data_IF_207510307383
#
_entry.id   IF_207510307383
#
_cell.length_a   1.000
_cell.length_b   1.000
_cell.length_c   1.000
_cell.angle_alpha   90.00
_cell.angle_beta   90.00
_cell.angle_gamma   90.00
#
_symmetry.space_group_name_H-M   'P 1'
#
loop_
_entity.id
_entity.type
_entity.pdbx_description
1 polymer ?
#
# COMPACT_ATOMS: atom_id res chain seq x y z
N UNK A 1 -20.79 -17.44 7.00
CA UNK A 1 -19.63 -17.96 5.61
C UNK A 1 -20.18 -18.54 4.86
N UNK A 2 -21.48 -18.50 4.33
CA UNK A 2 -21.93 -18.81 2.86
C UNK A 2 -22.38 -17.32 2.56
N UNK A 3 -22.88 -16.37 2.54
CA UNK A 3 -22.42 -15.02 1.87
C UNK A 3 -21.35 -15.00 1.02
N UNK A 4 -20.11 -14.82 1.56
CA UNK A 4 -18.68 -14.80 1.06
C UNK A 4 -18.89 -15.89 -0.11
N UNK A 5 -19.08 -17.17 -0.01
CA UNK A 5 -18.64 -17.86 -1.05
C UNK A 5 -19.72 -17.45 -2.47
N UNK A 6 -20.94 -17.00 -2.66
CA UNK A 6 -21.57 -16.24 -3.58
C UNK A 6 -21.37 -15.41 -3.99
N UNK A 7 -20.80 -14.02 -3.59
CA UNK A 7 -19.96 -13.44 -4.35
C UNK A 7 -18.54 -13.30 -4.91
N UNK A 8 -17.73 -14.55 -4.78
CA UNK A 8 -17.28 -14.93 -5.61
C UNK A 8 -17.43 -15.54 -6.72
N UNK A 9 -18.31 -16.19 -6.54
CA UNK A 9 -18.91 -16.93 -7.48
C UNK A 9 -19.31 -15.85 -9.20
N UNK A 10 -20.09 -15.05 -9.12
CA UNK A 10 -20.55 -14.37 -9.66
C UNK A 10 -19.49 -13.32 -11.09
N UNK A 11 -18.71 -13.12 -9.93
CA UNK A 11 -17.12 -12.24 -10.42
C UNK A 11 -15.86 -12.83 -11.14
N UNK A 12 -16.39 -14.62 -11.10
CA UNK A 12 -15.59 -15.29 -11.61
C UNK A 12 -15.92 -15.62 -13.05
N UNK A 13 -16.01 -14.85 -14.07
CA UNK A 13 -16.36 -14.98 -15.14
C UNK A 13 -14.74 -15.19 -16.00
N UNK A 14 -14.35 -15.72 -17.01
CA UNK A 14 -13.41 -16.91 -16.89
C UNK A 14 -12.10 -16.16 -17.93
N UNK A 15 -12.46 -14.93 -19.10
CA UNK A 15 -11.93 -14.15 -19.42
C UNK A 15 -11.00 -13.05 -18.76
N UNK A 16 -10.37 -12.48 -17.84
CA UNK A 16 -9.88 -11.27 -17.59
C UNK A 16 -8.14 -11.56 -16.63
N UNK A 17 -7.47 -10.55 -17.15
CA UNK A 17 -6.38 -10.56 -16.86
C UNK A 17 -6.66 -10.19 -14.90
N UNK A 18 -7.12 -9.62 -15.03
CA UNK A 18 -7.78 -9.17 -13.56
C UNK A 18 -7.80 -10.40 -12.59
N UNK A 19 -8.10 -11.57 -12.73
CA UNK A 19 -8.17 -12.66 -11.80
C UNK A 19 -7.08 -13.14 -11.55
N UNK A 20 -6.11 -12.96 -11.98
CA UNK A 20 -4.67 -13.72 -11.23
C UNK A 20 -4.12 -12.62 -10.72
N UNK A 21 -4.38 -11.13 -10.61
CA UNK A 21 -3.91 -10.26 -9.30
C UNK A 21 -4.70 -10.38 -8.23
N UNK A 22 -6.13 -10.87 -8.29
CA UNK A 22 -6.44 -11.14 -6.83
C UNK A 22 -5.91 -12.48 -6.20
N UNK A 23 -5.46 -13.61 -6.83
CA UNK A 23 -4.99 -14.68 -6.43
C UNK A 23 -3.40 -14.22 -5.30
N UNK A 24 -2.80 -13.55 -5.90
CA UNK A 24 -1.60 -12.61 -5.52
C UNK A 24 -1.76 -11.77 -4.04
N UNK A 25 -2.94 -11.23 -4.16
CA UNK A 25 -3.01 -10.36 -3.16
C UNK A 25 -2.79 -10.44 -2.04
N UNK A 26 -3.73 -12.08 -2.01
CA UNK A 26 -3.87 -12.88 -0.31
C UNK A 26 -3.09 -14.16 -0.35
N UNK A 27 -1.90 -13.76 -1.21
CA UNK A 27 -0.90 -14.77 -0.97
C UNK A 27 0.61 -13.51 -0.60
N UNK A 28 0.11 -12.64 -0.32
CA UNK A 28 0.96 -11.30 0.69
C UNK A 28 1.11 -11.85 2.26
N UNK A 29 1.85 -12.09 2.61
CA UNK A 29 1.32 -12.55 4.46
C UNK A 29 1.56 -11.18 4.78
N UNK A 30 0.54 -10.56 4.78
CA UNK A 30 -0.29 -9.65 5.55
C UNK A 30 -1.28 -9.79 6.24
N UNK A 31 -1.66 -8.65 7.34
CA UNK A 31 -2.76 -9.19 7.87
C UNK A 31 -4.04 -8.67 7.03
N UNK A 32 -5.10 -9.84 7.61
CA UNK A 32 -5.99 -10.03 6.60
C UNK A 32 -6.84 -8.60 5.70
N UNK A 33 -6.95 -7.39 6.99
CA UNK A 33 -7.34 -5.88 6.90
C UNK A 33 -6.72 -5.50 6.12
N UNK A 34 -5.68 -5.45 6.11
CA UNK A 34 -4.24 -4.82 4.96
C UNK A 34 -5.01 -5.68 3.50
N UNK A 35 -4.83 -6.90 3.41
CA UNK A 35 -5.58 -7.28 2.12
C UNK A 35 -6.54 -6.63 1.76
N UNK A 36 -7.83 -6.57 2.38
CA UNK A 36 -8.68 -6.36 1.93
C UNK A 36 -8.96 -4.37 1.60
N UNK A 37 -8.09 -4.04 2.36
CA UNK A 37 -7.75 -3.12 2.14
C UNK A 37 -7.34 -2.43 0.88
N UNK A 38 -5.80 -2.94 0.46
CA UNK A 38 -5.09 -2.97 -0.84
C UNK A 38 -6.47 -3.47 -1.84
N UNK A 39 -7.17 -4.40 -1.84
CA UNK A 39 -8.23 -4.90 -2.68
C UNK A 39 -9.07 -3.76 -3.07
N UNK A 40 -9.75 -3.13 -2.03
CA UNK A 40 -10.64 -1.86 -2.22
C UNK A 40 -9.91 -0.75 -2.56
N UNK A 41 -8.54 -0.20 -2.72
CA UNK A 41 -7.95 0.22 -2.97
C UNK A 41 -7.44 0.25 -4.92
N UNK A 42 -7.54 -0.94 -5.06
CA UNK A 42 -7.05 -1.09 -6.27
C UNK A 42 -8.81 -1.04 -6.96
N UNK A 43 -9.27 -1.53 -6.24
CA UNK A 43 -11.05 -0.92 -7.57
C UNK A 43 -10.87 0.07 -7.52
N UNK A 44 -10.62 1.11 -6.60
CA UNK A 44 -10.74 3.08 -6.49
C UNK A 44 -11.65 2.85 -5.70
N UNK A 45 -11.98 2.25 -4.65
CA UNK A 45 -13.31 2.39 -3.72
C UNK A 45 -13.05 2.76 -2.27
N UNK A 46 -11.99 3.16 -2.01
CA UNK A 46 -11.37 3.16 -0.39
C UNK A 46 -12.10 4.90 -0.60
N UNK A 47 -12.83 5.17 0.86
CA UNK A 47 -12.84 6.31 1.42
C UNK A 47 -12.19 7.63 1.52
N UNK A 48 -11.86 7.79 0.15
CA UNK A 48 -11.51 9.15 -0.23
C UNK A 48 -12.56 10.65 -0.51
N UNK A 49 -11.97 11.43 -1.01
CA UNK A 49 -12.77 12.63 -0.57
C UNK A 49 -13.76 12.86 -2.25
N UNK A 50 -12.93 12.41 -3.27
CA UNK A 50 -13.25 12.17 -4.77
C UNK A 50 -14.31 11.02 -4.42
N UNK A 51 -14.22 9.75 -3.96
CA UNK A 51 -15.64 8.72 -3.63
C UNK A 51 -16.91 9.08 -2.60
N UNK A 52 -16.52 9.76 -1.89
CA UNK A 52 -17.50 10.86 -1.24
C UNK A 52 -19.00 11.43 -1.73
N UNK A 53 -17.47 12.14 -2.73
CA UNK A 53 -18.11 13.17 -3.27
C UNK A 53 -19.31 12.52 -4.71
N UNK A 54 -18.62 11.40 -4.99
CA UNK A 54 -19.35 10.94 -6.47
C UNK A 54 -20.31 9.84 -5.84
N UNK A 55 -20.66 9.57 -4.13
CA UNK A 55 -21.88 9.58 -3.33
C UNK A 55 -22.93 10.56 -2.89
N UNK A 56 -22.75 11.53 -3.64
CA UNK A 56 -23.39 13.12 -3.03
C UNK A 56 -23.47 13.66 -1.91
N UNK A 57 -22.18 13.07 -0.95
CA UNK A 57 -21.63 13.96 0.32
C UNK A 57 -21.03 15.33 -0.28
N UNK A 58 -21.62 16.11 0.55
CA UNK A 58 -20.79 17.50 0.50
C UNK A 58 -19.48 17.36 1.35
N UNK A 59 -18.36 17.20 0.97
CA UNK A 59 -16.59 17.62 1.27
C UNK A 59 -15.84 18.61 0.60
N UNK A 60 -15.25 18.84 1.38
CA UNK A 60 -14.20 20.02 0.63
C UNK A 60 -13.27 18.77 0.02
N UNK A 61 -12.43 18.73 -0.91
CA UNK A 61 -11.91 18.13 -2.00
C UNK A 61 -10.66 18.48 -1.86
N UNK A 62 -9.88 18.23 -0.64
CA UNK A 62 -8.40 18.78 -0.15
C UNK A 62 -7.74 17.32 0.29
N UNK A 63 -6.48 16.93 0.04
CA UNK A 63 -5.61 16.01 0.56
C UNK A 63 -5.30 16.26 1.85
N UNK A 64 -5.76 15.66 2.53
CA UNK A 64 -4.94 16.49 4.32
C UNK A 64 -3.57 15.92 4.53
N UNK A 65 -2.96 15.11 3.58
CA UNK A 65 -1.77 14.82 3.32
C UNK A 65 -0.84 15.45 2.61
N UNK A 66 -0.93 16.17 1.45
CA UNK A 66 -0.02 17.29 1.20
C UNK A 66 -0.36 18.64 1.51
N UNK A 67 -1.62 19.39 1.59
CA UNK A 67 -2.61 20.11 2.01
C UNK A 67 -2.61 21.03 0.75
N UNK A 68 -2.78 20.09 -0.99
CA UNK A 68 -2.42 20.88 -2.45
C UNK A 68 -3.15 20.82 -3.46
N UNK A 69 -3.46 19.24 -2.86
CA UNK A 69 -4.42 18.77 -4.05
C UNK A 69 -5.94 18.12 -3.69
N UNK A 70 -6.32 17.71 -4.70
CA UNK A 70 -8.43 16.88 -4.21
C UNK A 70 -7.39 15.78 -3.99
N UNK A 71 -8.03 15.02 -2.78
CA UNK A 71 -7.91 13.66 -2.92
C UNK A 71 -8.52 12.39 -3.82
N UNK A 72 -7.91 11.89 -4.50
CA UNK A 72 -8.63 10.60 -4.72
C UNK A 72 -7.61 9.46 -4.33
N UNK A 73 -7.93 8.20 -4.86
CA UNK A 73 -7.04 6.96 -4.50
C UNK A 73 -6.01 6.77 -4.61
N UNK A 74 -5.49 7.40 -6.27
CA UNK A 74 -4.28 7.52 -6.36
C UNK A 74 -3.12 8.85 -6.19
N UNK A 75 -4.09 9.79 -5.93
CA UNK A 75 -3.49 10.80 -5.12
C UNK A 75 -2.85 10.47 -3.81
N UNK A 76 -3.93 9.28 -2.93
CA UNK A 76 -3.25 9.73 -1.60
C UNK A 76 -2.64 8.60 -1.57
N UNK A 77 -2.31 7.66 -2.07
CA UNK A 77 -1.66 6.33 -2.34
C UNK A 77 -0.08 6.21 -2.57
N UNK A 78 -0.15 7.14 -3.99
CA UNK A 78 1.07 7.88 -5.05
C UNK A 78 1.22 8.45 -5.14
N UNK A 79 0.87 9.56 -5.78
CA UNK A 79 1.09 10.91 -6.77
C UNK A 79 0.88 12.34 -5.19
N UNK A 80 0.40 11.93 -3.77
CA UNK A 80 0.73 13.07 -3.21
C UNK A 80 2.18 13.06 -2.59
N UNK A 81 2.63 14.06 -2.67
CA UNK A 81 3.99 14.79 -2.13
C UNK A 81 4.64 13.82 -0.71
N UNK A 82 3.77 13.51 -0.24
CA UNK A 82 4.19 13.01 1.41
C UNK A 82 4.09 11.34 1.38
N UNK A 83 3.00 10.80 0.01
CA UNK A 83 3.27 9.32 -0.57
C UNK A 83 4.70 9.01 -1.23
N UNK A 84 4.99 9.97 -2.13
CA UNK A 84 6.04 10.00 -2.87
C UNK A 84 7.26 9.88 -2.38
N UNK A 85 7.69 10.65 -1.35
CA UNK A 85 8.11 10.86 -0.31
C UNK A 85 8.74 9.83 0.65
N UNK A 86 7.81 8.43 0.74
CA UNK A 86 8.25 7.53 1.11
C UNK A 86 8.39 6.23 0.03
N UNK A 87 7.33 6.49 -1.08
CA UNK A 87 8.22 5.53 -2.27
C UNK A 87 9.33 5.66 -3.18
N UNK A 88 10.11 7.20 -2.42
CA UNK A 88 11.66 7.00 -2.94
C UNK A 88 12.21 6.67 -2.02
N UNK A 89 12.47 6.62 -0.75
CA UNK A 89 12.50 6.05 0.16
C UNK A 89 12.99 4.82 -0.15
N UNK A 90 12.02 3.62 -0.37
CA UNK A 90 11.96 2.16 -1.20
C UNK A 90 12.78 2.52 -2.52
N UNK A 91 12.39 2.89 -3.27
CA UNK A 91 13.10 3.01 -4.65
C UNK A 91 14.76 3.16 -4.07
N UNK A 92 15.46 4.03 -3.51
CA UNK A 92 16.63 4.36 -3.08
C UNK A 92 17.02 3.19 -2.55
N UNK A 93 15.97 3.00 -1.30
CA UNK A 93 16.68 1.19 -0.58
C UNK A 93 17.48 0.24 -2.23
N UNK A 94 16.27 0.26 -2.83
CA UNK A 94 16.70 -0.92 -3.46
C UNK A 94 17.49 -0.43 -4.97
N UNK A 95 17.79 0.38 -4.87
CA UNK A 95 18.47 1.19 -6.29
C UNK A 95 17.91 1.27 -7.57
N UNK A 96 16.33 1.52 -7.39
CA UNK A 96 15.16 1.45 -8.24
C UNK A 96 15.17 2.57 -8.97
N UNK A 97 15.20 2.93 -10.38
CA UNK A 97 14.82 4.22 -10.98
C UNK A 97 13.64 3.85 -11.68
N UNK A 98 12.07 3.58 -10.78
CA UNK A 98 10.87 3.35 -11.83
C UNK A 98 10.08 4.77 -11.21
N UNK A 99 9.47 4.56 -12.87
CA UNK A 99 8.29 5.96 -12.79
C UNK A 99 7.13 5.22 -11.69
N UNK A 100 6.73 6.23 -11.46
CA UNK A 100 5.50 5.88 -10.41
C UNK A 100 3.93 5.55 -11.23
N UNK A 101 3.78 4.03 -11.45
CA UNK A 101 2.47 4.04 -12.30
C UNK A 101 1.14 4.96 -11.92
N UNK A 102 0.51 5.10 -13.09
CA UNK A 102 -0.48 6.25 -12.76
C UNK A 102 -1.73 5.55 -11.48
N UNK A 103 -1.83 4.30 -11.57
CA UNK A 103 -3.02 3.86 -10.88
C UNK A 103 -2.17 3.17 -9.72
N UNK A 104 -3.07 2.70 -8.84
CA UNK A 104 -3.05 1.44 -7.06
C UNK A 104 -2.62 -0.18 -8.29
N UNK A 105 -3.96 -0.31 -9.02
CA UNK A 105 -3.85 -1.24 -9.54
C UNK A 105 -2.61 -1.85 -10.55
N UNK A 106 -2.06 -0.70 -11.02
CA UNK A 106 -1.08 -0.92 -12.00
C UNK A 106 0.42 -0.91 -11.52
N UNK A 107 0.29 -0.84 -10.50
CA UNK A 107 1.50 -0.53 -9.27
C UNK A 107 1.24 -2.06 -8.81
N UNK A 108 0.49 -2.44 -8.32
CA UNK A 108 0.41 -3.34 -7.90
C UNK A 108 0.91 -4.88 -8.62
N UNK A 109 0.01 -4.90 -9.87
CA UNK A 109 0.52 -5.52 -11.21
C UNK A 109 2.03 -5.09 -11.53
N UNK A 110 2.95 -4.16 -12.30
CA UNK A 110 4.62 -3.81 -11.75
C UNK A 110 5.53 -4.31 -10.77
N UNK A 111 4.63 -4.49 -9.79
CA UNK A 111 5.46 -4.80 -8.58
C UNK A 111 5.51 -5.78 -8.21
N UNK A 112 4.79 -7.02 -9.17
CA UNK A 112 4.60 -8.76 -8.69
C UNK A 112 6.13 -9.48 -9.22
N UNK A 113 7.47 -8.63 -9.04
CA UNK A 113 8.67 -9.77 -8.96
C UNK A 113 9.08 -10.00 -8.32
N UNK A 114 10.19 -10.45 -7.87
CA UNK A 114 10.98 -10.45 -6.92
C UNK A 114 12.31 -9.82 -7.26
N UNK A 115 12.96 -8.58 -6.10
CA UNK A 115 14.24 -8.22 -6.12
C UNK A 115 15.17 -8.57 -5.39
N UNK A 116 16.30 -8.71 -5.25
CA UNK A 116 17.93 -8.90 -4.78
C UNK A 116 17.69 -10.22 -3.82
N UNK A 117 18.39 -10.87 -3.13
CA UNK A 117 17.95 -11.87 -2.01
C UNK A 117 16.76 -12.71 -2.18
N UNK A 118 16.77 -13.89 -1.20
CA UNK A 118 15.56 -14.01 -1.24
C UNK A 118 14.87 -13.39 0.11
N UNK A 119 15.58 -13.31 0.80
CA UNK A 119 14.65 -12.35 1.67
C UNK A 119 14.28 -10.99 1.47
N UNK A 120 15.32 -10.12 1.23
CA UNK A 120 14.98 -8.94 -0.04
C UNK A 120 13.50 -9.02 -0.53
N UNK A 121 13.84 -10.21 -1.68
CA UNK A 121 12.78 -10.55 -2.59
C UNK A 121 11.56 -10.57 -1.71
N UNK A 122 11.05 -10.89 -0.38
CA UNK A 122 10.04 -11.01 0.34
C UNK A 122 9.88 -9.78 1.05
N UNK A 123 10.93 -8.80 1.70
CA UNK A 123 10.59 -7.69 1.93
C UNK A 123 10.01 -7.03 0.67
N UNK A 124 10.28 -7.05 -0.94
CA UNK A 124 10.13 -6.07 -1.95
C UNK A 124 8.62 -6.59 -2.34
N UNK A 125 8.01 -7.73 -2.24
CA UNK A 125 6.65 -8.25 -1.87
C UNK A 125 5.88 -7.53 -0.79
N UNK A 126 6.02 -7.52 0.27
CA UNK A 126 5.99 -6.88 1.78
C UNK A 126 5.17 -5.19 1.10
N UNK A 127 6.51 -4.62 0.63
CA UNK A 127 6.09 -3.14 0.82
C UNK A 127 4.86 -2.63 0.48
N UNK A 128 4.01 -3.00 -0.90
CA UNK A 128 3.48 -2.23 -1.15
C UNK A 128 1.90 -1.79 -0.49
N UNK A 129 1.89 -3.35 0.12
CA UNK A 129 0.58 -3.22 1.04
C UNK A 129 1.18 -2.76 2.24
N UNK A 130 2.29 -2.89 2.95
CA UNK A 130 2.36 -1.94 4.12
C UNK A 130 2.87 -0.86 3.93
N UNK A 131 3.18 0.16 3.37
CA UNK A 131 3.39 1.31 2.52
C UNK A 131 1.56 2.15 2.31
N UNK A 132 1.11 1.71 1.71
CA UNK A 132 -0.17 1.96 1.65
C UNK A 132 -0.87 1.73 2.54
N UNK A 133 -0.70 1.07 3.24
CA UNK A 133 -1.54 0.78 4.53
C UNK A 133 -1.25 2.03 5.80
N UNK A 134 0.07 2.35 5.94
CA UNK A 134 0.75 3.15 6.63
C UNK A 134 0.18 4.38 6.16
N UNK A 135 0.21 5.27 4.91
CA UNK A 135 -0.46 5.75 4.06
C UNK A 135 -1.72 6.17 4.42
N UNK A 136 -2.72 5.26 4.57
CA UNK A 136 -4.02 5.02 4.45
C UNK A 136 -4.22 5.39 6.34
N UNK A 137 -3.42 5.07 7.61
CA UNK A 137 -3.83 5.19 8.55
C UNK A 137 -3.00 6.65 8.92
N UNK A 138 -1.73 7.39 8.62
CA UNK A 138 -1.84 8.42 8.70
C UNK A 138 -3.00 9.34 8.04
N UNK A 139 -3.32 9.65 7.14
CA UNK A 139 -4.32 9.95 6.62
C UNK A 139 -5.56 9.68 8.15
N UNK A 140 -6.27 9.08 8.00
CA UNK A 140 -7.38 8.63 9.13
C UNK A 140 -6.90 9.03 10.59
N UNK A 141 -5.68 9.24 10.55
CA UNK A 141 -5.41 9.95 12.15
C UNK A 141 -5.76 11.32 12.04
N UNK A 142 -5.17 12.15 10.89
CA UNK A 142 -5.26 13.33 10.42
C UNK A 142 -6.91 13.94 10.12
N UNK A 143 -7.97 13.11 9.63
CA UNK A 143 -8.69 13.52 9.47
C UNK A 143 -9.93 12.74 10.73
N UNK A 144 -9.59 11.97 11.87
CA UNK A 144 -10.34 11.88 12.55
C UNK A 144 -10.09 11.85 13.99
N UNK A 145 -8.72 12.05 14.20
CA UNK A 145 -7.87 12.32 15.26
C UNK A 145 -7.31 14.27 15.42
N UNK A 146 -7.30 14.81 14.31
CA UNK A 146 -6.32 15.56 14.46
C UNK A 146 -4.66 15.34 14.31
N UNK A 147 -4.19 14.27 13.99
CA UNK A 147 -3.20 13.93 14.73
C UNK A 147 -2.37 14.02 12.91
N UNK A 148 -1.16 15.14 13.37
CA UNK A 148 -0.01 15.12 12.13
C UNK A 148 1.00 14.37 12.28
N UNK A 149 1.63 13.46 11.48
CA UNK A 149 3.25 12.97 11.73
C UNK A 149 3.63 13.50 11.28
N UNK A 150 5.01 14.17 11.34
CA UNK A 150 6.14 14.24 10.18
C UNK A 150 7.09 13.33 9.27
N UNK A 151 7.07 13.33 8.15
CA UNK A 151 7.67 12.67 7.64
C UNK A 151 8.77 11.89 7.96
N UNK A 152 9.60 12.38 8.61
CA UNK A 152 10.64 11.31 9.29
C UNK A 152 10.48 10.43 9.83
N UNK A 153 9.45 10.66 10.79
CA UNK A 153 8.66 9.79 11.81
C UNK A 153 7.52 8.51 11.32
N UNK A 154 6.91 9.38 10.28
CA UNK A 154 6.20 8.59 9.12
C UNK A 154 6.91 7.64 8.59
N UNK A 155 8.17 7.79 8.05
CA UNK A 155 9.37 6.73 7.51
C UNK A 155 8.88 5.69 8.29
N UNK A 156 9.78 5.95 9.38
CA UNK A 156 10.20 5.20 10.68
C UNK A 156 8.93 4.08 10.57
N UNK A 157 7.79 5.08 11.23
CA UNK A 157 6.82 3.57 11.64
C UNK A 157 6.59 3.28 10.07
N UNK A 158 6.71 3.74 8.84
CA UNK A 158 6.28 2.81 7.80
C UNK A 158 7.60 1.50 7.96
N UNK A 159 9.06 1.76 8.21
CA UNK A 159 10.42 0.62 8.64
C UNK A 159 10.06 -0.43 9.34
N UNK A 160 8.92 0.42 10.78
CA UNK A 160 8.96 -0.42 11.76
C UNK A 160 7.63 -1.00 11.62
N UNK A 161 6.55 -0.71 11.08
CA UNK A 161 5.33 -1.73 10.83
C UNK A 161 6.01 -3.28 9.66
N UNK A 162 6.51 -2.74 8.54
CA UNK A 162 6.87 -3.99 7.68
C UNK A 162 7.88 -4.56 8.12
N UNK A 163 9.24 -4.18 9.24
CA UNK A 163 9.41 -4.98 10.08
C UNK A 163 8.97 -6.18 10.68
N UNK A 164 7.78 -5.46 11.79
CA UNK A 164 7.44 -6.15 12.16
C UNK A 164 6.35 -7.08 11.88
N UNK A 165 5.68 -7.13 10.84
CA UNK A 165 5.22 -7.82 9.52
C UNK A 165 6.08 -9.22 9.40
N UNK A 166 6.87 -8.26 8.52
CA UNK A 166 8.06 -9.60 8.26
C UNK A 166 8.62 -10.83 9.24
N UNK A 167 8.32 -10.05 10.31
CA UNK A 167 9.03 -11.11 11.21
C UNK A 167 8.22 -11.74 11.79
N UNK A 168 6.78 -11.34 11.83
CA UNK A 168 5.00 -11.63 12.04
C UNK A 168 5.04 -12.98 11.31
N UNK A 169 5.48 -12.95 9.85
CA UNK A 169 5.45 -13.73 9.07
C UNK A 169 6.34 -14.64 8.45
N UNK A 170 7.67 -15.64 9.56
CA UNK A 170 9.00 -15.97 9.39
C UNK A 170 9.71 -15.02 8.26
N UNK A 171 9.63 -14.35 7.36
CA UNK A 171 9.78 -14.19 5.99
C UNK A 171 11.22 -13.55 6.22
N UNK A 172 12.08 -12.95 7.38
CA UNK A 172 13.15 -12.57 7.35
C UNK A 172 13.83 -13.39 8.96
N UNK A 173 15.10 -13.12 8.48
CA UNK A 173 15.78 -13.58 9.67
C UNK A 173 16.41 -12.44 10.51
N UNK A 174 17.01 -11.14 10.17
CA UNK A 174 17.36 -9.88 10.32
C UNK A 174 16.54 -9.87 12.17
N UNK A 175 17.38 -9.73 12.79
CA UNK A 175 16.57 -9.34 14.41
C UNK A 175 17.10 -7.59 14.96
N UNK A 176 17.24 -6.80 13.57
CA UNK A 176 16.87 -4.93 13.85
C UNK A 176 16.10 -5.03 12.16
N UNK A 177 15.78 -3.43 12.17
CA UNK A 177 15.55 -2.90 11.27
C UNK A 177 16.94 -2.30 10.18
N UNK A 178 17.79 -2.36 11.16
CA UNK A 178 19.20 -2.15 10.65
C UNK A 178 19.31 -3.10 10.00
N UNK A 179 19.45 -4.18 10.26
CA UNK A 179 19.99 -5.28 9.23
C UNK A 179 19.06 -6.03 8.39
N UNK A 180 17.82 -5.68 8.47
CA UNK A 180 16.70 -5.79 7.34
C UNK A 180 16.93 -4.64 6.64
N UNK A 181 17.46 -3.78 6.55
CA UNK A 181 18.05 -2.41 5.69
C UNK A 181 19.06 -2.92 4.78
N UNK A 182 19.63 -3.43 5.32
CA UNK A 182 21.18 -4.29 4.50
C UNK A 182 20.83 -4.86 3.96
N UNK A 183 20.01 -6.36 4.00
CA UNK A 183 19.36 -6.15 2.58
C UNK A 183 18.74 -6.01 1.81
N UNK A 184 18.24 -4.55 1.35
CA UNK A 184 17.76 -4.05 0.50
C UNK A 184 18.61 -3.08 -0.03
N UNK A 185 20.00 -2.65 0.62
CA UNK A 185 20.49 -1.82 -0.20
C UNK A 185 21.21 -2.71 -1.01
N UNK A 186 20.84 -2.26 -2.20
CA UNK A 186 21.43 -2.20 -3.79
C UNK A 186 22.03 -1.45 -4.53
#
# INVERSE_FOLDING_TARGET
MRALRSVLSILLSPNQPHLTFHGGLWKAKVPSRVAFFIWTASLGKILTTDNLRRRRVIILDWCCLCKADGESVNHLLLHCPVARDIWNLVCSLFGVSRVMPRGVMDLLFCWNGSLGSREAGKIWKMIPHCLMWCLWCERNSRIFNGEETSIPALKFRFLQALFEWLKASDLISSKSISEMLMLCYF
#
